data_IF_401750801359
#
_entry.id   IF_401750801359
#
_cell.length_a   1.000
_cell.length_b   1.000
_cell.length_c   1.000
_cell.angle_alpha   90.00
_cell.angle_beta   90.00
_cell.angle_gamma   90.00
#
_symmetry.space_group_name_H-M   'P 1'
#
loop_
_entity.id
_entity.type
_entity.pdbx_description
1 polymer ?
#
# COMPACT_ATOMS: atom_id res chain seq x y z
N UNK A 1 17.81 21.45 -2.03
CA UNK A 1 18.24 21.17 -0.57
C UNK A 1 19.31 20.20 -0.22
N UNK A 2 20.16 20.24 0.56
CA UNK A 2 21.01 19.05 0.84
C UNK A 2 20.26 18.11 1.68
N UNK A 3 20.48 16.82 1.31
CA UNK A 3 19.75 15.77 1.75
C UNK A 3 19.56 15.30 3.28
N UNK A 4 19.04 15.52 4.83
CA UNK A 4 19.26 15.06 5.88
C UNK A 4 19.50 13.85 6.10
N UNK A 5 20.81 13.16 6.14
CA UNK A 5 21.52 12.05 6.65
C UNK A 5 20.36 10.65 7.03
N UNK A 6 20.24 9.74 6.47
CA UNK A 6 19.43 8.92 6.92
C UNK A 6 19.67 8.37 8.48
N UNK A 7 18.14 8.76 9.34
CA UNK A 7 18.46 7.78 10.47
C UNK A 7 18.86 6.25 10.53
N UNK A 8 19.97 5.97 10.26
CA UNK A 8 20.48 4.35 10.67
C UNK A 8 21.03 3.94 12.30
N UNK A 9 20.26 3.88 13.24
CA UNK A 9 20.28 3.86 14.38
C UNK A 9 20.15 1.95 14.98
N UNK A 10 20.82 1.47 15.63
CA UNK A 10 20.69 0.38 16.25
C UNK A 10 18.88 0.02 16.77
N UNK A 11 18.64 -1.06 16.27
CA UNK A 11 17.17 -0.71 16.55
C UNK A 11 15.62 -0.26 15.95
N UNK A 12 16.37 0.41 14.77
CA UNK A 12 15.77 1.19 14.03
C UNK A 12 14.78 0.36 12.95
N UNK A 13 13.62 0.53 12.72
CA UNK A 13 13.01 0.39 11.97
C UNK A 13 13.10 0.73 10.57
N UNK A 14 13.47 -0.04 9.24
CA UNK A 14 13.38 0.59 8.42
C UNK A 14 12.47 -0.10 6.50
N UNK A 15 11.62 0.39 6.04
CA UNK A 15 10.64 0.06 5.17
C UNK A 15 11.97 0.57 3.82
N UNK A 16 12.25 -0.93 3.04
CA UNK A 16 13.01 -0.28 2.02
C UNK A 16 12.50 -1.48 0.95
N UNK A 17 12.14 -0.14 -0.41
CA UNK A 17 12.22 -0.56 -1.71
C UNK A 17 13.65 -0.62 -2.36
N UNK A 18 13.64 -1.44 -3.20
CA UNK A 18 14.18 -1.58 -4.21
C UNK A 18 13.86 -1.68 -5.54
N UNK A 19 14.39 -0.75 -6.64
CA UNK A 19 13.32 -1.05 -7.91
C UNK A 19 14.24 -0.67 -8.85
N UNK A 20 14.30 -1.47 -9.98
CA UNK A 20 15.30 -1.32 -11.23
C UNK A 20 14.75 0.40 -11.91
N UNK A 21 16.04 0.84 -12.14
CA UNK A 21 15.94 2.26 -13.58
C UNK A 21 14.51 1.73 -14.49
N UNK A 22 13.68 3.01 -14.69
CA UNK A 22 12.80 2.62 -15.79
C UNK A 22 11.61 1.70 -15.57
N UNK A 23 11.63 1.22 -14.16
CA UNK A 23 10.35 0.00 -13.66
C UNK A 23 10.60 -1.06 -14.78
N UNK A 24 11.72 -1.60 -15.05
CA UNK A 24 12.24 -2.91 -15.57
C UNK A 24 12.18 -3.81 -14.60
N UNK A 25 11.95 -4.97 -15.40
CA UNK A 25 12.00 -5.95 -14.22
C UNK A 25 13.39 -6.09 -13.71
N UNK A 26 13.34 -6.35 -12.02
CA UNK A 26 14.82 -7.04 -11.73
C UNK A 26 14.80 -8.36 -11.61
N UNK A 27 13.70 -8.71 -11.22
CA UNK A 27 13.66 -10.30 -11.32
C UNK A 27 13.10 -10.44 -13.06
N UNK A 28 14.25 -11.47 -13.81
CA UNK A 28 13.35 -12.43 -14.65
C UNK A 28 13.43 -13.76 -14.68
N UNK A 29 13.87 -14.53 -13.85
CA UNK A 29 13.17 -15.53 -13.52
C UNK A 29 13.33 -15.66 -12.35
N UNK A 30 12.78 -17.05 -11.33
CA UNK A 30 12.48 -17.17 -10.39
C UNK A 30 13.67 -17.35 -9.11
N UNK A 31 14.69 -17.98 -10.19
CA UNK A 31 15.94 -17.98 -9.66
C UNK A 31 16.82 -17.00 -9.00
N UNK A 32 16.52 -15.46 -9.67
CA UNK A 32 16.48 -14.57 -9.17
C UNK A 32 16.11 -13.84 -7.86
N UNK A 33 14.98 -14.24 -7.70
CA UNK A 33 14.64 -13.96 -6.24
C UNK A 33 15.28 -15.13 -5.14
N UNK A 34 15.69 -16.52 -5.74
CA UNK A 34 16.19 -17.50 -4.85
C UNK A 34 17.21 -17.12 -4.29
N UNK A 35 18.20 -16.56 -5.21
CA UNK A 35 19.87 -15.56 -4.90
C UNK A 35 19.25 -14.57 -3.98
N UNK A 36 18.47 -13.95 -4.22
CA UNK A 36 18.86 -12.82 -3.43
C UNK A 36 17.91 -13.19 -2.22
N UNK A 37 17.19 -14.36 -1.61
CA UNK A 37 16.97 -15.36 -0.53
C UNK A 37 17.91 -15.29 0.32
N UNK A 38 18.81 -16.58 -0.21
CA UNK A 38 19.93 -16.63 0.03
C UNK A 38 20.74 -16.18 0.13
N UNK A 39 21.08 -14.82 0.19
CA UNK A 39 21.79 -13.53 0.68
C UNK A 39 21.34 -13.06 1.65
N UNK A 40 19.92 -13.10 1.82
CA UNK A 40 19.52 -11.98 2.69
C UNK A 40 19.59 -13.62 4.29
N UNK A 41 19.59 -14.67 4.08
CA UNK A 41 19.45 -16.06 4.85
C UNK A 41 20.97 -16.20 5.35
N UNK A 42 22.13 -15.26 5.05
CA UNK A 42 23.35 -15.21 5.70
C UNK A 42 23.59 -13.81 5.85
N UNK A 43 23.20 -12.85 5.45
CA UNK A 43 23.77 -11.48 6.01
C UNK A 43 23.12 -11.20 7.09
N UNK A 44 21.85 -11.33 7.32
CA UNK A 44 20.59 -11.06 8.13
C UNK A 44 21.29 -11.39 9.55
N UNK A 45 21.56 -12.91 9.39
CA UNK A 45 22.01 -13.28 11.00
C UNK A 45 23.62 -12.71 11.42
N UNK A 46 23.99 -12.59 10.26
CA UNK A 46 25.91 -12.28 10.40
C UNK A 46 25.43 -10.90 10.91
N UNK A 47 24.55 -9.56 10.52
CA UNK A 47 24.45 -8.53 11.06
C UNK A 47 23.72 -8.07 11.70
N UNK A 48 23.00 -9.60 12.76
CA UNK A 48 21.68 -9.32 13.31
C UNK A 48 20.44 -8.45 13.08
N UNK A 49 20.37 -8.04 11.84
CA UNK A 49 19.18 -7.43 11.35
C UNK A 49 18.03 -8.51 11.38
N UNK A 50 17.39 -7.80 12.01
CA UNK A 50 15.92 -8.64 12.18
C UNK A 50 15.01 -8.40 10.89
N UNK A 51 14.57 -9.29 10.28
CA UNK A 51 13.46 -8.95 8.86
C UNK A 51 11.68 -9.85 9.40
N UNK A 52 11.08 -8.95 9.59
CA UNK A 52 9.53 -8.61 9.68
C UNK A 52 8.33 -9.36 8.59
N UNK A 53 8.91 -8.39 7.76
CA UNK A 53 8.29 -8.64 6.19
C UNK A 53 9.16 -9.05 4.75
N UNK A 54 8.72 -9.79 3.83
CA UNK A 54 9.12 -8.84 2.64
C UNK A 54 8.06 -9.32 1.31
N UNK A 55 8.51 -8.95 0.38
CA UNK A 55 7.90 -9.24 -0.88
C UNK A 55 8.88 -9.10 -2.33
N UNK A 56 8.38 -10.42 -3.44
CA UNK A 56 9.08 -9.97 -4.41
C UNK A 56 8.46 -9.89 -5.68
N UNK A 57 8.06 -8.32 -6.09
CA UNK A 57 7.50 -8.06 -7.43
C UNK A 57 8.96 -8.12 -8.55
N UNK A 58 7.83 -8.17 -9.66
CA UNK A 58 9.13 -8.46 -11.05
C UNK A 58 9.70 -7.37 -11.35
N UNK A 59 9.04 -5.99 -10.89
CA UNK A 59 10.66 -4.90 -11.05
C UNK A 59 10.67 -4.33 -9.83
N UNK A 60 10.78 -4.68 -8.49
CA UNK A 60 10.65 -4.64 -7.38
C UNK A 60 10.65 -5.06 -6.12
N UNK A 61 11.71 -4.80 -5.22
CA UNK A 61 11.26 -5.66 -4.09
C UNK A 61 11.01 -4.76 -2.19
N UNK A 62 10.48 -5.64 -1.44
CA UNK A 62 9.94 -4.66 -0.10
C UNK A 62 10.52 -5.23 0.98
N UNK A 63 11.25 -5.11 1.95
CA UNK A 63 11.65 -5.16 3.02
C UNK A 63 11.32 -4.56 4.20
N UNK A 64 10.80 -5.12 5.47
CA UNK A 64 10.48 -4.36 6.57
C UNK A 64 11.71 -5.20 7.84
N UNK A 65 12.98 -4.05 7.70
CA UNK A 65 14.17 -4.56 8.51
C UNK A 65 14.02 -3.67 9.98
N UNK A 66 14.48 -4.35 10.99
CA UNK A 66 15.01 -3.39 11.85
C UNK A 66 16.93 -3.93 11.87
N UNK A 67 17.15 -2.68 11.68
CA UNK A 67 18.71 -3.02 11.47
C UNK A 67 19.48 -3.11 13.39
N UNK A 68 20.50 -3.37 13.50
CA UNK A 68 21.40 -3.48 14.97
C UNK A 68 22.63 -2.57 14.30
N UNK A 69 23.93 -3.06 15.03
CA UNK A 69 24.66 -1.92 15.26
C UNK A 69 25.35 -2.03 13.63
N UNK A 70 25.47 -2.85 13.13
CA UNK A 70 26.11 -2.92 11.60
C UNK A 70 25.33 -1.92 11.10
N UNK A 71 24.02 -1.61 11.12
CA UNK A 71 23.33 -0.36 10.62
C UNK A 71 22.67 -0.90 8.72
N UNK A 72 21.62 -0.43 8.80
CA UNK A 72 21.24 -0.87 7.39
C UNK A 72 22.07 -0.80 5.92
N UNK A 73 22.57 0.41 5.99
CA UNK A 73 23.39 0.77 4.84
C UNK A 73 24.18 -0.67 4.46
N UNK A 74 25.18 -1.00 5.60
CA UNK A 74 26.05 -2.15 5.78
C UNK A 74 25.35 -3.24 4.65
N UNK A 75 24.22 -3.62 5.97
CA UNK A 75 23.17 -4.83 4.59
C UNK A 75 22.81 -4.67 3.18
N UNK A 76 22.13 -3.61 2.94
CA UNK A 76 21.88 -3.11 1.54
C UNK A 76 23.35 -3.03 0.73
N UNK A 77 24.36 -2.47 1.00
CA UNK A 77 25.48 -2.59 0.14
C UNK A 77 25.72 -4.30 0.63
N UNK A 78 25.61 -5.10 1.09
CA UNK A 78 26.68 -6.25 1.16
C UNK A 78 24.99 -7.07 0.10
N UNK A 79 23.84 -7.21 0.38
CA UNK A 79 22.94 -7.88 -0.23
C UNK A 79 22.81 -6.95 -2.07
N UNK A 80 23.02 -5.63 -2.42
CA UNK A 80 22.85 -5.29 -3.75
C UNK A 80 24.52 -5.88 -4.57
N UNK A 81 25.51 -5.85 -3.75
CA UNK A 81 26.58 -6.15 -4.68
C UNK A 81 26.84 -7.31 -5.10
N UNK A 82 26.30 -7.82 -3.35
CA UNK A 82 26.28 -9.56 -4.04
C UNK A 82 25.43 -9.84 -5.21
N UNK A 83 24.44 -9.42 -5.33
CA UNK A 83 23.13 -9.56 -6.02
C UNK A 83 23.73 -9.03 -7.76
N UNK A 84 24.32 -7.96 -7.97
CA UNK A 84 24.94 -7.76 -9.08
C UNK A 84 26.15 -8.57 -9.68
N UNK A 85 26.86 -8.58 -8.87
CA UNK A 85 28.09 -9.76 -8.91
C UNK A 85 27.70 -10.65 -9.63
N UNK A 86 26.93 -11.15 -9.31
CA UNK A 86 26.22 -12.76 -9.52
C UNK A 86 25.75 -13.04 -10.84
N UNK A 87 25.18 -11.41 -11.75
CA UNK A 87 24.93 -11.46 -13.00
C UNK A 87 26.11 -11.44 -13.82
N UNK A 88 27.87 -11.25 -13.22
CA UNK A 88 28.73 -11.30 -14.00
C UNK A 88 29.56 -12.64 -14.33
N UNK A 89 29.16 -13.73 -13.10
CA UNK A 89 30.17 -14.63 -12.57
C UNK A 89 29.50 -15.57 -11.51
N UNK A 90 29.43 -17.08 -11.74
CA UNK A 90 29.12 -17.36 -10.77
C UNK A 90 29.94 -17.57 -9.33
N UNK A 91 31.19 -17.02 -9.68
CA UNK A 91 31.75 -16.89 -8.14
C UNK A 91 32.44 -15.32 -7.83
N UNK A 92 31.98 -15.24 -7.02
CA UNK A 92 33.16 -13.61 -6.43
C UNK A 92 33.66 -13.21 -7.21
N UNK A 93 34.83 -13.88 -7.84
CA UNK A 93 36.41 -13.46 -8.07
C UNK A 93 35.99 -13.17 -9.88
N UNK A 94 35.32 -14.32 -10.39
CA UNK A 94 34.78 -14.09 -11.75
C UNK A 94 33.54 -12.80 -12.31
N UNK A 95 32.62 -12.67 -11.38
CA UNK A 95 32.17 -11.46 -11.31
C UNK A 95 32.41 -10.45 -11.07
N UNK A 96 33.86 -9.99 -10.10
CA UNK A 96 34.39 -9.33 -9.81
C UNK A 96 35.17 -8.80 -11.31
N UNK A 97 36.02 -9.51 -12.19
CA UNK A 97 36.42 -9.59 -13.28
C UNK A 97 35.71 -9.31 -14.62
N UNK A 98 34.48 -9.57 -14.66
CA UNK A 98 33.42 -9.60 -16.13
C UNK A 98 32.99 -8.17 -15.54
N UNK A 99 32.54 -7.73 -13.94
CA UNK A 99 31.69 -6.17 -13.91
C UNK A 99 32.84 -5.75 -14.27
N UNK A 100 34.51 -5.70 -14.02
CA UNK A 100 35.23 -4.43 -14.18
C UNK A 100 35.60 -4.20 -15.35
N UNK A 101 35.85 -5.50 -16.47
CA UNK A 101 35.16 -5.40 -18.09
C UNK A 101 34.13 -4.55 -18.67
N UNK A 102 33.16 -5.22 -18.09
CA UNK A 102 32.00 -4.48 -18.36
C UNK A 102 31.74 -2.21 -17.94
N UNK A 103 32.49 -2.04 -16.94
CA UNK A 103 32.48 -1.11 -16.60
C UNK A 103 33.92 -0.37 -17.18
N UNK A 104 34.28 -0.76 -17.75
CA UNK A 104 35.80 -0.34 -18.34
C UNK A 104 34.99 -0.15 -19.97
N UNK A 105 34.58 -0.92 -20.66
CA UNK A 105 33.58 -0.63 -21.85
C UNK A 105 32.97 0.49 -21.78
N UNK A 106 32.18 0.74 -20.49
CA UNK A 106 30.84 1.92 -20.43
C UNK A 106 31.89 3.05 -20.26
N UNK A 107 32.53 3.58 -20.19
CA UNK A 107 33.15 4.79 -18.89
C UNK A 107 33.65 5.79 -20.40
N UNK A 108 33.80 5.28 -21.78
CA UNK A 108 33.25 6.17 -22.86
C UNK A 108 32.19 6.95 -23.29
N UNK A 109 31.10 6.16 -22.41
CA UNK A 109 29.79 6.17 -22.77
C UNK A 109 30.07 7.56 -21.30
N UNK A 110 30.51 7.88 -21.11
CA UNK A 110 29.82 9.16 -20.25
C UNK A 110 29.17 9.15 -19.41
N UNK A 111 28.46 10.46 -19.04
CA UNK A 111 27.09 10.32 -18.05
C UNK A 111 25.98 10.20 -18.85
N UNK A 112 24.79 9.33 -18.66
CA UNK A 112 23.91 8.57 -18.75
C UNK A 112 22.57 9.10 -18.20
N UNK A 113 21.74 10.09 -18.69
CA UNK A 113 21.35 10.91 -17.71
C UNK A 113 19.60 10.22 -17.74
N UNK A 114 19.65 9.27 -18.39
CA UNK A 114 18.57 7.88 -18.20
C UNK A 114 18.43 7.31 -17.24
N UNK A 115 19.75 7.13 -16.86
CA UNK A 115 20.75 5.62 -15.78
C UNK A 115 20.49 6.33 -14.47
N UNK A 116 20.02 8.04 -14.22
CA UNK A 116 20.23 8.80 -13.06
C UNK A 116 19.16 8.61 -11.92
N UNK A 117 19.02 7.29 -11.61
CA UNK A 117 17.62 7.14 -10.55
C UNK A 117 17.82 8.17 -9.53
N UNK A 118 16.29 8.22 -9.15
CA UNK A 118 16.15 9.90 -8.57
C UNK A 118 14.95 10.47 -8.27
N UNK A 119 13.35 9.87 -9.26
CA UNK A 119 12.13 9.96 -9.37
C UNK A 119 12.21 10.94 -9.90
N UNK A 120 10.66 11.35 -10.53
CA UNK A 120 10.47 12.23 -11.74
C UNK A 120 10.87 13.77 -11.55
N UNK A 121 10.81 13.98 -9.86
CA UNK A 121 11.56 15.41 -9.58
C UNK A 121 12.78 15.82 -10.25
N UNK A 122 13.94 14.98 -10.39
CA UNK A 122 14.90 15.08 -10.90
C UNK A 122 14.75 15.31 -11.85
N UNK A 123 14.18 14.36 -12.86
CA UNK A 123 14.27 13.95 -14.37
C UNK A 123 13.68 15.37 -15.08
N UNK A 124 12.21 16.24 -14.40
CA UNK A 124 12.00 17.24 -14.94
C UNK A 124 12.44 18.51 -14.49
N UNK A 125 13.96 18.35 -13.94
CA UNK A 125 14.57 19.52 -13.18
C UNK A 125 14.32 20.27 -12.32
N UNK A 126 13.43 19.58 -10.96
CA UNK A 126 13.59 20.12 -9.71
C UNK A 126 12.00 20.51 -9.63
N UNK A 127 11.67 20.41 -8.08
CA UNK A 127 10.48 21.18 -8.01
C UNK A 127 9.54 22.38 -8.51
N UNK A 128 10.60 23.16 -9.15
CA UNK A 128 10.31 24.57 -9.78
C UNK A 128 9.35 23.82 -11.66
N UNK A 129 9.94 23.16 -12.00
CA UNK A 129 9.37 22.95 -13.28
C UNK A 129 8.02 21.80 -12.93
N UNK A 130 8.39 21.02 -12.16
CA UNK A 130 6.83 20.02 -11.43
C UNK A 130 5.80 21.09 -10.70
N UNK A 131 5.97 22.17 -10.58
CA UNK A 131 5.30 23.36 -10.24
C UNK A 131 4.22 23.72 -10.83
N UNK A 132 4.86 23.77 -12.19
CA UNK A 132 4.33 24.86 -13.58
C UNK A 132 3.18 23.42 -14.19
N UNK A 133 3.44 22.04 -13.48
CA UNK A 133 2.60 20.86 -14.37
C UNK A 133 1.12 21.00 -13.50
N UNK A 134 0.69 21.95 -12.36
CA UNK A 134 -0.27 22.37 -11.90
C UNK A 134 -1.28 20.65 -11.34
N UNK A 135 -0.04 20.01 -10.65
CA UNK A 135 -0.93 18.75 -10.01
C UNK A 135 -1.65 19.42 -8.80
N UNK A 136 -2.41 18.98 -9.11
CA UNK A 136 -3.51 20.38 -8.06
C UNK A 136 -3.27 19.41 -6.22
N UNK A 137 -4.25 20.41 -5.43
CA UNK A 137 -3.64 20.65 -4.19
C UNK A 137 -4.43 19.78 -3.33
N UNK A 138 -4.04 18.40 -3.46
CA UNK A 138 -4.08 17.36 -2.31
C UNK A 138 -3.10 16.27 -2.38
N UNK A 139 -1.97 16.38 -2.72
CA UNK A 139 -0.88 15.91 -2.11
C UNK A 139 -0.10 16.28 -1.37
N UNK A 140 -0.72 16.78 0.27
CA UNK A 140 0.17 16.86 0.95
C UNK A 140 0.36 15.37 2.04
N UNK A 141 1.50 14.67 1.42
CA UNK A 141 2.22 13.51 1.90
C UNK A 141 1.83 13.06 3.17
N UNK A 142 0.22 11.96 3.39
CA UNK A 142 0.65 11.20 4.17
C UNK A 142 1.16 10.45 5.01
N UNK A 143 2.28 10.79 4.81
CA UNK A 143 3.97 9.37 5.26
C UNK A 143 5.07 10.42 4.74
N UNK A 144 5.73 9.48 5.96
CA UNK A 144 7.36 9.73 5.27
C UNK A 144 7.51 8.44 4.14
N UNK A 145 7.56 9.17 3.14
CA UNK A 145 8.54 8.07 1.97
C UNK A 145 9.19 7.04 2.30
N UNK A 146 10.39 7.08 3.20
CA UNK A 146 11.15 6.15 3.95
C UNK A 146 10.43 5.02 4.47
N UNK A 147 9.04 4.94 5.02
CA UNK A 147 8.28 4.19 5.67
C UNK A 147 6.83 3.60 4.65
N UNK A 148 6.73 3.96 3.98
CA UNK A 148 5.38 3.59 2.56
C UNK A 148 6.38 3.50 1.55
N UNK A 149 7.35 3.76 1.19
CA UNK A 149 7.69 4.05 -0.48
C UNK A 149 7.68 5.25 -1.02
N UNK A 150 8.03 5.33 -2.24
CA UNK A 150 7.52 6.69 -3.54
C UNK A 150 6.45 7.28 -3.41
N UNK A 151 6.06 8.29 -3.72
CA UNK A 151 4.52 8.77 -3.61
C UNK A 151 3.71 7.58 -4.44
N UNK A 152 3.34 7.96 -5.49
CA UNK A 152 3.66 6.76 -6.77
C UNK A 152 2.84 5.68 -5.85
N UNK A 153 3.84 4.88 -5.59
CA UNK A 153 3.69 3.38 -5.37
C UNK A 153 2.70 3.44 -4.25
N UNK A 154 3.16 4.40 -3.13
CA UNK A 154 1.92 4.40 -2.14
C UNK A 154 0.90 4.61 -2.74
N UNK A 155 0.59 5.61 -3.76
CA UNK A 155 -0.55 5.43 -3.98
C UNK A 155 -1.24 4.44 -4.90
N UNK A 156 -0.72 3.91 -5.57
CA UNK A 156 -0.55 2.60 -6.10
C UNK A 156 -1.25 1.32 -5.40
N UNK A 157 0.22 1.46 -4.47
CA UNK A 157 -1.03 0.38 -2.96
C UNK A 157 -2.47 0.87 -2.71
N UNK A 158 -2.02 1.61 -2.03
CA UNK A 158 -3.29 2.48 -1.81
C UNK A 158 -4.51 2.58 -2.75
N UNK A 159 -4.33 2.95 -3.90
CA UNK A 159 -5.37 2.46 -5.01
C UNK A 159 -5.66 0.90 -4.85
N UNK A 160 -4.86 -0.29 -4.85
CA UNK A 160 -4.98 -1.21 -5.25
C UNK A 160 -5.62 -1.80 -3.72
N UNK A 161 -5.40 -1.28 -2.79
CA UNK A 161 -6.32 -1.79 -1.21
C UNK A 161 -7.29 -0.70 -1.28
N UNK A 162 -7.44 -0.24 -1.85
CA UNK A 162 -8.35 1.34 -1.44
C UNK A 162 -9.96 1.53 -1.99
N UNK A 163 -10.19 0.12 -2.58
CA UNK A 163 -11.59 0.28 -3.57
C UNK A 163 -12.42 -0.22 -2.62
N UNK A 164 -12.39 -0.35 -1.02
CA UNK A 164 -12.81 -0.81 0.18
C UNK A 164 -12.81 0.62 0.93
N UNK A 165 -11.18 1.05 1.09
CA UNK A 165 -10.63 2.63 2.03
C UNK A 165 -10.93 3.15 2.14
N UNK A 166 -10.87 3.63 0.36
CA UNK A 166 -11.60 4.87 -0.31
C UNK A 166 -12.94 5.11 0.11
N UNK A 167 -13.88 4.31 -0.08
CA UNK A 167 -14.83 4.48 0.35
C UNK A 167 -15.36 4.57 1.77
N UNK A 168 -14.87 4.30 2.43
CA UNK A 168 -15.25 4.13 4.31
C UNK A 168 -14.57 5.95 4.74
N UNK A 169 -13.27 5.99 3.91
CA UNK A 169 -13.01 7.71 4.29
C UNK A 169 -13.37 8.46 4.23
N UNK A 170 -13.57 8.32 2.76
CA UNK A 170 -14.48 9.39 1.78
C UNK A 170 -15.89 9.55 2.88
N UNK A 171 -16.15 8.67 2.80
CA UNK A 171 -17.96 8.56 3.47
C UNK A 171 -17.52 9.37 4.95
N UNK A 172 -16.93 8.82 5.88
CA UNK A 172 -16.29 9.52 6.99
C UNK A 172 -16.12 11.38 6.81
N UNK A 173 -14.96 11.73 5.78
CA UNK A 173 -14.60 12.53 5.34
C UNK A 173 -15.80 13.84 5.10
N UNK A 174 -16.84 12.95 4.54
CA UNK A 174 -18.23 13.73 3.91
C UNK A 174 -19.23 14.26 4.89
N UNK A 175 -18.77 13.49 6.33
CA UNK A 175 -19.59 13.77 7.87
C UNK A 175 -20.35 12.87 7.88
N UNK A 176 -20.51 11.53 6.98
CA UNK A 176 -21.45 10.01 7.33
C UNK A 176 -20.86 9.53 8.22
N UNK A 177 -21.93 9.37 9.22
CA UNK A 177 -22.16 8.73 10.60
C UNK A 177 -23.10 7.56 10.07
N UNK A 178 -23.26 6.68 11.39
CA UNK A 178 -24.50 5.86 11.43
C UNK A 178 -25.68 6.69 11.50
N UNK A 179 -25.96 7.76 12.14
CA UNK A 179 -27.25 9.06 12.46
C UNK A 179 -27.93 9.23 10.93
N UNK A 180 -26.71 9.60 10.13
CA UNK A 180 -26.62 9.87 8.73
C UNK A 180 -27.16 8.79 7.62
N UNK A 181 -26.64 7.85 7.67
CA UNK A 181 -27.17 6.51 7.25
C UNK A 181 -28.14 6.27 7.56
N UNK A 182 -29.04 6.05 8.82
CA UNK A 182 -30.22 6.14 9.20
C UNK A 182 -31.12 7.02 8.65
N UNK A 183 -30.88 8.37 8.85
CA UNK A 183 -32.22 9.59 7.68
C UNK A 183 -32.11 9.22 7.02
N UNK A 184 -31.09 8.79 5.73
CA UNK A 184 -30.73 8.17 4.40
C UNK A 184 -31.88 7.52 4.10
N UNK A 185 -31.67 6.28 4.84
CA UNK A 185 -32.32 4.77 4.61
C UNK A 185 -34.00 4.97 4.86
N UNK A 186 -34.23 6.01 6.12
CA UNK A 186 -35.60 6.12 6.52
C UNK A 186 -36.05 7.15 5.41
N UNK A 187 -35.47 8.17 4.63
CA UNK A 187 -36.29 8.79 3.92
C UNK A 187 -36.48 8.04 2.47
N UNK A 188 -35.48 7.19 2.17
CA UNK A 188 -35.66 6.09 1.01
C UNK A 188 -36.97 5.68 1.17
N UNK A 189 -36.82 4.57 2.28
CA UNK A 189 -37.69 3.58 2.50
C UNK A 189 -39.76 4.24 2.79
N UNK A 190 -38.95 5.33 3.36
CA UNK A 190 -40.43 6.42 3.60
C UNK A 190 -40.98 5.78 4.80
N UNK A 191 -40.34 5.07 5.87
CA UNK A 191 -40.80 4.71 7.12
C UNK A 191 -40.38 5.44 7.91
N UNK A 192 -41.05 5.61 9.79
CA UNK A 192 -40.91 5.66 10.45
C UNK A 192 -39.12 5.28 11.29
N UNK A 193 -38.45 6.16 12.04
CA UNK A 193 -37.70 6.03 12.75
C UNK A 193 -37.54 4.61 13.64
N UNK A 194 -38.74 4.37 14.44
CA UNK A 194 -39.18 3.42 15.19
C UNK A 194 -39.00 1.99 14.20
N UNK A 195 -39.33 2.11 13.24
CA UNK A 195 -39.65 0.60 12.02
C UNK A 195 -38.23 0.17 12.22
N UNK A 196 -37.51 1.09 11.80
CA UNK A 196 -35.80 0.47 11.49
C UNK A 196 -35.45 -0.44 12.76
N UNK A 197 -35.76 0.27 13.73
CA UNK A 197 -35.60 -0.24 15.19
C UNK A 197 -36.26 -2.04 15.61
N UNK A 198 -37.32 -1.47 14.80
CA UNK A 198 -38.58 -2.77 15.34
C UNK A 198 -38.24 -3.99 15.00
N UNK A 199 -38.78 -5.43 15.26
CA UNK A 199 -38.46 -6.93 15.27
C UNK A 199 -39.61 -7.18 13.70
N UNK A 200 -40.02 -6.34 13.56
CA UNK A 200 -41.29 -6.39 12.11
C UNK A 200 -40.30 -6.98 11.25
N UNK A 201 -41.20 -8.42 10.23
CA UNK A 201 -41.06 -9.22 9.32
C UNK A 201 -41.39 -8.41 8.16
N UNK A 202 -42.19 -7.67 7.89
CA UNK A 202 -42.83 -6.96 6.78
C UNK A 202 -41.65 -6.37 5.91
N UNK A 203 -41.89 -6.85 4.45
CA UNK A 203 -40.93 -6.83 3.47
C UNK A 203 -39.67 -5.77 3.52
N UNK A 204 -40.58 -4.36 3.58
CA UNK A 204 -40.17 -3.52 3.19
C UNK A 204 -39.23 -2.73 4.29
N UNK A 205 -39.62 -3.08 5.77
CA UNK A 205 -38.99 -2.74 6.37
C UNK A 205 -37.86 -3.43 6.45
N UNK A 206 -37.67 -5.17 6.41
CA UNK A 206 -36.14 -5.91 6.83
C UNK A 206 -35.51 -5.33 5.50
N UNK A 207 -35.71 -5.16 3.98
CA UNK A 207 -35.09 -4.72 3.21
C UNK A 207 -34.76 -3.24 3.41
N UNK A 208 -35.01 -1.94 4.21
CA UNK A 208 -34.33 -0.87 4.74
C UNK A 208 -33.76 -1.65 6.21
N UNK A 209 -33.81 -2.21 6.71
CA UNK A 209 -32.69 -2.65 7.60
C UNK A 209 -31.84 -3.10 6.78
N UNK A 210 -31.66 -3.81 6.14
CA UNK A 210 -30.67 -4.65 5.40
C UNK A 210 -29.84 -3.97 4.48
N UNK A 211 -30.68 -2.66 3.92
CA UNK A 211 -29.35 -2.08 3.10
C UNK A 211 -29.17 -1.21 4.82
N UNK A 212 -29.56 -0.66 5.35
CA UNK A 212 -28.66 -0.08 6.62
C UNK A 212 -27.44 -0.72 7.50
N UNK A 213 -27.49 -1.96 7.53
CA UNK A 213 -26.78 -3.00 7.92
C UNK A 213 -25.79 -2.90 6.81
N UNK A 214 -25.61 -3.06 5.58
CA UNK A 214 -24.72 -3.24 4.13
C UNK A 214 -23.92 -2.15 4.34
N UNK A 215 -24.96 -0.76 4.69
CA UNK A 215 -24.06 0.50 4.36
C UNK A 215 -23.39 0.61 5.56
N UNK A 216 -23.60 0.74 6.85
CA UNK A 216 -23.05 0.39 8.16
C UNK A 216 -21.72 -0.04 8.55
N UNK A 217 -22.21 -2.01 8.00
CA UNK A 217 -20.71 -2.40 8.26
C UNK A 217 -19.94 -2.69 6.94
N UNK A 218 -20.18 -2.27 5.61
CA UNK A 218 -19.59 -2.81 4.28
C UNK A 218 -19.01 -1.64 3.67
N UNK A 219 -20.01 -0.34 4.29
CA UNK A 219 -19.46 1.03 3.78
C UNK A 219 -18.68 2.08 4.69
N UNK A 220 -19.65 2.43 5.66
CA UNK A 220 -18.77 2.97 6.52
C UNK A 220 -17.96 2.54 8.00
N UNK A 221 -17.80 0.87 7.93
CA UNK A 221 -16.98 -0.46 8.36
C UNK A 221 -16.97 -0.29 9.82
N UNK A 222 -18.79 -0.47 10.73
CA UNK A 222 -19.21 -0.18 11.20
C UNK A 222 -18.87 -1.85 11.70
N UNK A 223 -18.62 -2.55 13.41
CA UNK A 223 -18.55 -3.99 13.70
C UNK A 223 -20.31 -4.92 13.73
N UNK A 224 -20.53 -5.73 13.10
CA UNK A 224 -21.40 -6.43 13.17
C UNK A 224 -21.89 -6.59 14.84
N UNK A 225 -20.99 -6.44 15.79
CA UNK A 225 -21.35 -6.53 16.98
C UNK A 225 -22.06 -5.36 17.81
N UNK A 226 -21.53 -3.96 17.19
CA UNK A 226 -22.04 -2.63 17.36
C UNK A 226 -22.66 -2.27 16.82
N UNK A 227 -23.32 -3.04 15.87
CA UNK A 227 -24.94 -3.10 15.09
C UNK A 227 -25.64 -3.86 15.74
N UNK A 228 -25.71 -5.49 16.10
CA UNK A 228 -26.46 -6.02 16.82
C UNK A 228 -27.19 -5.35 18.05
N UNK A 229 -25.70 -4.44 18.71
CA UNK A 229 -26.10 -3.85 19.96
C UNK A 229 -26.89 -2.88 20.12
N UNK A 230 -26.97 -1.90 18.95
CA UNK A 230 -27.81 -0.90 17.95
C UNK A 230 -29.23 -1.39 17.39
N UNK A 231 -29.30 -2.14 16.99
CA UNK A 231 -30.64 -2.72 16.64
C UNK A 231 -31.58 -3.73 17.43
N UNK A 232 -30.52 -3.79 18.76
CA UNK A 232 -31.44 -5.27 19.10
C UNK A 232 -31.05 -6.36 18.65
N UNK A 233 -30.35 -6.69 17.97
CA UNK A 233 -30.57 -8.26 17.60
C UNK A 233 -29.26 -9.28 17.64
N UNK A 234 -29.26 -9.95 17.28
CA UNK A 234 -28.00 -10.90 16.94
C UNK A 234 -26.89 -10.82 16.05
N UNK A 235 -25.96 -10.48 16.66
CA UNK A 235 -24.83 -10.60 15.48
C UNK A 235 -24.70 -11.14 14.07
N UNK A 236 -25.50 -12.95 14.26
CA UNK A 236 -25.52 -13.82 13.30
C UNK A 236 -27.14 -12.73 12.09
N UNK A 237 -27.58 -12.52 12.82
CA UNK A 237 -29.17 -11.48 12.06
C UNK A 237 -28.23 -10.23 11.61
N UNK A 238 -27.41 -9.63 12.20
CA UNK A 238 -26.64 -8.49 11.40
C UNK A 238 -26.13 -9.26 10.25
N UNK A 239 -25.38 -10.50 10.15
CA UNK A 239 -24.87 -11.19 9.06
C UNK A 239 -25.23 -11.21 7.72
N UNK A 240 -26.60 -11.85 8.30
CA UNK A 240 -27.81 -12.07 7.44
C UNK A 240 -28.25 -11.31 6.90
N UNK A 241 -28.16 -9.52 7.53
CA UNK A 241 -28.92 -8.60 6.74
C UNK A 241 -28.14 -8.03 6.03
N UNK A 242 -26.66 -7.95 6.67
CA UNK A 242 -25.36 -7.54 5.58
C UNK A 242 -25.47 -7.94 3.94
N UNK A 243 -25.45 -9.56 4.03
CA UNK A 243 -25.74 -10.17 2.82
C UNK A 243 -26.55 -9.93 2.06
N UNK A 244 -28.24 -10.13 2.53
CA UNK A 244 -29.27 -9.43 1.88
C UNK A 244 -29.30 -8.03 1.72
N UNK A 245 -28.46 -7.25 2.20
CA UNK A 245 -28.40 -6.14 1.90
C UNK A 245 -27.10 -5.64 0.43
N UNK A 246 -26.28 -6.69 0.00
CA UNK A 246 -25.70 -5.99 -0.44
C UNK A 246 -26.24 -6.01 -2.24
N UNK A 247 -27.20 -6.59 -2.63
CA UNK A 247 -28.11 -6.80 -3.76
C UNK A 247 -29.07 -5.89 -4.01
N UNK A 248 -29.06 -5.11 -3.23
CA UNK A 248 -30.29 -3.74 -3.02
C UNK A 248 -28.89 -2.64 -3.63
N UNK A 249 -27.74 -2.82 -3.35
CA UNK A 249 -26.32 -1.42 -3.87
C UNK A 249 -26.21 -1.93 -5.67
N UNK A 250 -26.35 -3.36 -5.68
CA UNK A 250 -25.48 -3.86 -6.67
C UNK A 250 -26.21 -3.49 -8.05
N UNK A 251 -27.97 -3.04 -8.00
CA UNK A 251 -28.92 -2.99 -9.36
C UNK A 251 -29.34 -1.34 -9.48
N UNK A 252 -28.24 -0.38 -8.72
CA UNK A 252 -28.42 0.93 -8.90
C UNK A 252 -29.49 1.70 -7.98
N UNK A 253 -30.02 0.43 -7.52
CA UNK A 253 -31.80 0.66 -6.76
C UNK A 253 -31.33 1.37 -5.83
N UNK A 254 -30.12 1.49 -5.15
CA UNK A 254 -29.84 2.35 -3.58
C UNK A 254 -28.30 2.77 -3.75
N UNK A 255 -27.27 4.41 -3.89
CA UNK A 255 -26.25 4.35 -4.10
C UNK A 255 -26.52 5.69 -2.71
N UNK A 256 -25.44 5.17 -1.99
CA UNK A 256 -24.81 6.10 -0.47
C UNK A 256 -24.30 6.95 -0.94
N UNK A 257 -23.89 7.44 -1.89
CA UNK A 257 -23.10 8.51 -2.60
C UNK A 257 -23.19 8.37 -3.70
N UNK A 258 -24.92 9.19 -4.27
CA UNK A 258 -25.23 9.48 -5.67
C UNK A 258 -24.47 9.02 -6.74
#
# INVERSE_FOLDING_TARGET
>A
MPRTARLDAPGALHHIMIRRIERQRIFRKNQDRDDLLERLSVILPETHTSCYAWAFLDNHAHFLFRSDEAGISMVMKRLLTGYVLRKFGKTVRKGRSEYLVFVEAGVSEGRKPELVGGGLIRSLGGWKEVKKLRLDRQDRMKGDERILGDGDFVMEVLATANEGYERRYRLKSLGYDISRIEQQVIGLFNIKKEDLYSHTRKRRISEARSLFCYWCVRELGESMTDMAKLLGLTQPAIGYAVERGEPLTKKEKYDLIG
#
